data_IF_008753572086
#
_entry.id   IF_008753572086
#
_cell.length_a   1.000
_cell.length_b   1.000
_cell.length_c   1.000
_cell.angle_alpha   90.00
_cell.angle_beta   90.00
_cell.angle_gamma   90.00
#
_symmetry.space_group_name_H-M   'P 1'
#
loop_
_entity.id
_entity.type
_entity.pdbx_description
1 polymer ?
#
# COMPACT_ATOMS: atom_id res chain seq x y z
N UNK A 1 45.05 22.39 -4.02
CA UNK A 1 43.20 23.31 -2.88
C UNK A 1 43.42 22.25 -1.98
N UNK A 2 43.65 23.02 -0.06
CA UNK A 2 43.75 22.40 0.60
C UNK A 2 42.71 21.40 0.92
N UNK A 3 42.80 19.97 1.19
CA UNK A 3 41.23 19.54 1.40
C UNK A 3 40.50 19.71 2.50
N UNK A 4 40.07 20.13 2.53
CA UNK A 4 38.46 20.51 3.86
C UNK A 4 38.49 19.39 4.64
N UNK A 5 38.88 19.65 5.68
CA UNK A 5 38.19 18.63 6.84
C UNK A 5 37.54 18.78 8.02
N UNK A 6 36.94 18.05 8.12
CA UNK A 6 35.65 17.94 9.35
C UNK A 6 36.09 18.02 10.79
N UNK A 7 35.35 18.18 11.91
CA UNK A 7 35.75 18.53 13.63
C UNK A 7 36.73 17.48 13.62
N UNK A 8 37.42 16.60 13.43
CA UNK A 8 37.71 14.99 13.68
C UNK A 8 38.75 15.29 13.03
N UNK A 9 39.03 16.24 11.96
CA UNK A 9 40.58 16.36 11.34
C UNK A 9 40.37 15.51 9.86
N UNK A 10 39.32 14.94 9.63
CA UNK A 10 39.32 13.67 8.12
C UNK A 10 38.93 14.42 7.39
N UNK A 11 39.47 14.06 6.15
CA UNK A 11 38.87 14.14 4.76
C UNK A 11 37.39 13.34 4.58
N UNK A 12 36.89 14.29 3.25
CA UNK A 12 35.40 12.89 3.35
C UNK A 12 35.87 11.89 2.91
N UNK A 13 37.07 11.28 1.95
CA UNK A 13 37.16 9.94 1.16
C UNK A 13 37.70 9.60 2.75
N UNK A 14 38.54 10.00 3.86
CA UNK A 14 39.01 9.20 5.23
C UNK A 14 37.74 8.77 5.95
N UNK A 15 36.76 10.22 6.13
CA UNK A 15 35.66 9.79 6.70
C UNK A 15 35.00 8.81 6.49
N UNK A 16 34.12 8.44 5.14
CA UNK A 16 33.63 7.62 4.13
C UNK A 16 33.94 6.26 4.43
N UNK A 17 35.57 5.83 4.08
CA UNK A 17 36.63 5.07 4.74
C UNK A 17 36.24 4.37 5.84
N UNK A 18 35.93 5.32 6.78
CA UNK A 18 35.18 4.80 8.50
C UNK A 18 33.97 4.60 8.73
N UNK A 19 33.40 4.88 8.15
CA UNK A 19 31.64 5.27 8.48
C UNK A 19 30.80 3.66 8.38
N UNK A 20 30.63 3.92 9.26
CA UNK A 20 29.47 1.98 9.73
C UNK A 20 28.54 2.28 9.43
N UNK A 21 27.51 2.20 8.60
CA UNK A 21 26.35 1.87 8.62
C UNK A 21 25.40 1.15 8.92
N UNK A 22 26.16 -0.11 9.72
CA UNK A 22 25.53 -0.70 10.78
C UNK A 22 25.22 -0.15 11.89
N UNK A 23 25.97 1.19 12.59
CA UNK A 23 25.82 1.80 13.69
C UNK A 23 24.35 2.39 13.82
N UNK A 24 23.23 2.68 12.87
CA UNK A 24 22.12 2.91 12.95
C UNK A 24 21.27 1.70 12.38
N UNK A 25 20.18 1.64 13.34
CA UNK A 25 19.04 0.96 12.59
C UNK A 25 18.48 1.44 11.94
N UNK A 26 17.64 0.58 10.72
CA UNK A 26 17.04 0.67 9.21
C UNK A 26 15.90 0.66 9.72
N UNK A 27 15.08 1.45 9.29
CA UNK A 27 13.28 0.98 8.69
C UNK A 27 13.12 -0.05 7.46
N UNK A 28 12.38 -1.27 6.97
CA UNK A 28 12.35 -1.30 5.86
C UNK A 28 11.56 -0.32 4.99
N UNK A 29 11.72 -0.42 4.01
CA UNK A 29 10.41 0.70 2.71
C UNK A 29 9.89 -0.39 2.03
N UNK A 30 8.75 0.14 2.09
CA UNK A 30 7.68 -0.61 1.35
C UNK A 30 6.98 -0.18 -0.06
N UNK A 31 6.37 0.01 -0.52
CA UNK A 31 5.41 0.52 -1.65
C UNK A 31 4.13 -0.08 -1.63
N UNK A 32 2.83 0.88 -1.89
CA UNK A 32 1.72 0.50 -1.62
C UNK A 32 1.04 1.23 -2.77
N UNK A 33 -0.04 0.50 -3.71
CA UNK A 33 -0.23 1.14 -4.82
C UNK A 33 -1.76 1.47 -4.91
N UNK A 34 -2.07 2.27 -5.03
CA UNK A 34 -3.83 2.43 -5.04
C UNK A 34 -4.01 3.04 -6.44
N UNK A 35 -4.51 1.78 -6.85
CA UNK A 35 -4.76 1.56 -8.62
C UNK A 35 -6.58 2.07 -8.48
N UNK A 36 -6.36 3.46 -9.45
CA UNK A 36 -8.42 3.04 -9.25
C UNK A 36 -8.24 3.34 -10.57
N UNK A 37 -9.77 2.63 -11.61
CA UNK A 37 -9.97 3.10 -12.48
C UNK A 37 -11.66 3.54 -12.80
N UNK A 38 -11.58 3.81 -14.03
CA UNK A 38 -13.14 4.69 -14.29
C UNK A 38 -13.60 3.59 -15.65
N UNK A 39 -14.84 3.30 -15.75
CA UNK A 39 -15.43 3.24 -17.06
C UNK A 39 -15.40 4.01 -18.07
N UNK A 40 -15.50 3.69 -19.14
CA UNK A 40 -15.95 4.37 -20.23
C UNK A 40 -16.92 5.70 -20.50
N UNK A 41 -17.40 5.76 -19.34
CA UNK A 41 -18.97 6.74 -18.94
C UNK A 41 -18.09 7.19 -17.39
N UNK A 42 -17.35 7.65 -17.01
CA UNK A 42 -16.89 8.00 -16.44
C UNK A 42 -18.06 7.40 -14.63
N UNK A 43 -18.91 7.01 -14.90
CA UNK A 43 -19.91 6.60 -13.27
C UNK A 43 -19.48 5.75 -12.65
N UNK A 44 -18.42 4.91 -12.33
CA UNK A 44 -18.28 3.53 -11.62
C UNK A 44 -16.60 3.49 -11.24
N UNK A 45 -16.43 4.12 -10.25
CA UNK A 45 -15.39 3.76 -9.58
C UNK A 45 -14.86 2.71 -9.19
N UNK A 46 -13.57 1.97 -9.46
CA UNK A 46 -13.17 1.02 -8.63
C UNK A 46 -11.89 1.28 -7.90
N UNK A 47 -11.22 0.33 -7.10
CA UNK A 47 -10.15 -0.23 -6.59
C UNK A 47 -9.48 -1.63 -6.59
N UNK A 48 -8.24 -1.61 -7.47
CA UNK A 48 -7.85 -2.67 -7.48
C UNK A 48 -7.19 -3.19 -6.04
N UNK A 49 -7.74 -4.89 -5.91
CA UNK A 49 -6.90 -5.24 -5.18
C UNK A 49 -6.37 -6.32 -5.14
N UNK A 50 -5.52 -6.87 -4.57
CA UNK A 50 -5.03 -8.30 -4.39
C UNK A 50 -5.46 -9.31 -3.26
N UNK A 51 -5.58 -10.44 -3.34
CA UNK A 51 -5.93 -11.48 -2.36
C UNK A 51 -4.48 -12.12 -1.85
N UNK A 52 -3.66 -11.86 -0.60
CA UNK A 52 -2.92 -12.30 0.25
C UNK A 52 -2.93 -13.88 0.12
N UNK A 53 -1.35 -14.42 -0.38
CA UNK A 53 -1.34 -15.82 -0.61
C UNK A 53 -0.90 -16.52 0.96
N UNK A 54 -0.06 -15.38 1.58
CA UNK A 54 1.00 -16.21 2.61
C UNK A 54 0.53 -14.92 3.88
N UNK A 55 1.18 -15.32 5.02
CA UNK A 55 0.90 -14.38 6.58
C UNK A 55 2.12 -13.35 6.26
N UNK A 56 2.03 -12.13 6.89
CA UNK A 56 0.94 -12.08 7.77
C UNK A 56 -0.65 -11.74 6.93
N UNK A 57 -1.52 -11.91 8.05
CA UNK A 57 -3.44 -11.63 6.81
C UNK A 57 -3.88 -12.17 5.88
N UNK A 58 -3.27 -14.07 5.66
CA UNK A 58 -3.28 -15.04 4.54
C UNK A 58 -4.97 -14.35 4.08
N UNK A 59 -5.36 -15.05 2.65
CA UNK A 59 -6.51 -14.44 2.17
C UNK A 59 -7.44 -13.30 2.70
N UNK A 60 -6.82 -12.08 3.17
CA UNK A 60 -7.25 -11.08 3.18
C UNK A 60 -6.96 -10.15 1.63
N UNK A 61 -7.76 -9.21 1.64
CA UNK A 61 -7.97 -8.15 0.50
C UNK A 61 -6.61 -6.83 0.49
N UNK A 62 -6.16 -6.51 0.26
CA UNK A 62 -4.83 -5.75 0.28
C UNK A 62 -4.46 -4.53 -1.12
N UNK A 63 -3.73 -3.83 -1.40
CA UNK A 63 -3.18 -2.86 -2.05
C UNK A 63 -2.29 -3.74 -2.63
N UNK A 64 -2.12 -3.52 -4.43
CA UNK A 64 -0.63 -4.20 -4.69
C UNK A 64 0.77 -3.40 -4.03
N UNK A 65 1.62 -4.16 -3.36
CA UNK A 65 2.44 -3.78 -2.99
C UNK A 65 3.89 -4.56 -2.68
N UNK A 66 4.56 -4.09 -2.07
CA UNK A 66 5.87 -5.22 -1.50
C UNK A 66 7.25 -4.15 -1.01
N UNK A 67 8.14 -4.86 -0.62
CA UNK A 67 9.41 -3.92 -0.18
C UNK A 67 10.34 -3.95 -1.42
N UNK A 68 10.62 -2.57 -0.81
CA UNK A 68 12.19 -2.08 -1.79
C UNK A 68 13.10 -2.50 -1.44
N UNK A 69 13.80 -3.23 -2.67
CA UNK A 69 14.95 -3.40 -3.14
C UNK A 69 15.74 -2.35 -2.58
N UNK A 70 17.26 -2.92 -1.67
CA UNK A 70 18.34 -1.83 -1.86
C UNK A 70 18.75 -1.59 -3.37
N UNK A 71 18.86 -1.91 -4.37
CA UNK A 71 19.37 -1.32 -5.46
C UNK A 71 18.02 -0.84 -6.15
N UNK A 72 17.34 -0.57 -6.14
CA UNK A 72 15.92 0.73 -6.61
C UNK A 72 15.98 1.12 -5.76
N UNK A 73 14.66 2.09 -6.55
CA UNK A 73 14.16 3.59 -5.79
C UNK A 73 12.51 2.54 -5.50
N UNK A 74 11.79 3.75 -4.43
CA UNK A 74 10.43 3.62 -4.08
C UNK A 74 9.54 3.23 -5.72
N UNK A 75 9.85 4.03 -6.43
CA UNK A 75 8.96 4.01 -8.16
C UNK A 75 9.36 3.00 -8.54
N UNK A 76 10.64 2.43 -8.88
CA UNK A 76 10.93 0.93 -9.20
C UNK A 76 10.09 -0.03 -8.84
N UNK A 77 10.07 -0.08 -7.35
CA UNK A 77 9.95 -0.89 -6.60
C UNK A 77 8.34 -1.16 -6.69
N UNK A 78 7.21 0.15 -6.89
CA UNK A 78 6.13 0.19 -7.04
C UNK A 78 5.81 -0.39 -8.75
N UNK A 79 6.71 0.12 -9.40
CA UNK A 79 5.88 -0.33 -11.20
C UNK A 79 6.05 -2.13 -11.27
N UNK A 80 7.44 -2.89 -10.45
CA UNK A 80 7.57 -4.02 -10.36
C UNK A 80 7.04 -4.97 -9.90
N UNK A 81 6.51 -4.33 -8.43
CA UNK A 81 4.93 -4.77 -7.74
C UNK A 81 3.53 -5.13 -8.45
N UNK A 82 4.09 -3.82 -8.95
CA UNK A 82 2.03 -3.60 -9.67
C UNK A 82 1.91 -4.39 -10.91
N UNK A 83 3.28 -4.99 -11.46
CA UNK A 83 3.68 -5.77 -12.82
C UNK A 83 3.32 -6.91 -12.21
N UNK A 84 4.33 -7.43 -11.06
CA UNK A 84 4.40 -9.03 -10.67
C UNK A 84 2.92 -9.20 -10.10
N UNK A 85 2.57 -8.70 -9.43
CA UNK A 85 0.98 -8.96 -8.38
C UNK A 85 -0.38 -8.55 -9.65
N UNK A 86 -0.21 -7.92 -10.55
CA UNK A 86 -1.13 -7.57 -11.15
C UNK A 86 -1.33 -7.78 -12.82
N UNK A 87 -0.34 -8.03 -12.87
CA UNK A 87 0.02 -8.05 -14.51
C UNK A 87 -0.31 -6.53 -15.25
N UNK A 88 -0.02 -5.65 -14.85
CA UNK A 88 -0.32 -4.35 -14.94
C UNK A 88 1.17 -3.43 -15.32
N UNK A 89 1.42 -2.96 -16.74
CA UNK A 89 2.49 -2.12 -17.40
C UNK A 89 2.48 -0.92 -17.74
N UNK A 90 3.25 -0.20 -17.64
CA UNK A 90 3.06 1.09 -18.46
C UNK A 90 2.02 1.86 -17.77
N UNK A 91 1.75 1.97 -16.74
CA UNK A 91 1.07 2.51 -15.53
C UNK A 91 2.03 4.08 -15.17
N UNK A 92 1.34 5.31 -15.23
CA UNK A 92 1.70 6.38 -14.32
C UNK A 92 1.58 6.10 -13.53
N UNK A 93 2.33 6.12 -12.10
CA UNK A 93 2.23 6.15 -11.08
C UNK A 93 2.77 7.64 -10.31
N UNK A 94 1.76 8.15 -9.42
CA UNK A 94 1.95 9.28 -8.43
C UNK A 94 2.60 8.76 -7.07
N UNK A 95 3.31 9.37 -6.75
CA UNK A 95 3.53 9.42 -4.99
C UNK A 95 2.70 10.22 -4.49
N UNK A 96 1.52 9.64 -3.32
CA UNK A 96 0.72 10.23 -2.69
C UNK A 96 0.89 10.28 -1.44
N UNK A 97 1.46 9.65 -0.62
CA UNK A 97 1.75 10.07 0.38
C UNK A 97 2.95 8.69 1.36
N UNK A 98 3.21 9.25 2.28
CA UNK A 98 4.53 8.35 3.27
C UNK A 98 4.04 7.96 4.54
N UNK A 99 3.67 6.29 4.62
CA UNK A 99 3.47 6.31 6.26
C UNK A 99 4.55 5.99 6.69
N UNK A 100 5.07 6.65 8.26
CA UNK A 100 5.75 6.56 8.75
C UNK A 100 5.82 6.07 10.47
N UNK A 101 4.32 5.75 10.67
CA UNK A 101 4.24 5.72 12.22
C UNK A 101 5.04 4.51 12.76
N UNK A 102 5.55 4.58 13.65
CA UNK A 102 6.47 3.62 14.35
C UNK A 102 6.09 2.09 14.18
N UNK A 103 4.86 2.11 15.00
CA UNK A 103 3.99 0.64 15.28
C UNK A 103 3.17 0.21 14.14
N UNK A 104 3.59 0.69 13.00
CA UNK A 104 2.18 0.53 11.93
C UNK A 104 2.26 -1.04 11.12
N UNK A 105 3.88 -1.57 11.52
CA UNK A 105 3.63 -2.92 11.01
C UNK A 105 4.53 -3.75 12.29
N UNK A 106 3.55 -4.69 12.80
CA UNK A 106 3.94 -5.37 14.09
C UNK A 106 5.05 -6.88 13.73
N UNK A 107 5.53 -6.53 12.62
CA UNK A 107 6.59 -7.61 12.82
C UNK A 107 7.94 -6.23 12.60
N UNK A 108 8.45 -5.15 12.34
CA UNK A 108 9.32 -4.47 12.23
C UNK A 108 8.95 -2.85 11.94
N UNK A 109 9.99 -2.28 12.06
CA UNK A 109 9.63 -0.99 11.55
C UNK A 109 9.73 -0.74 10.08
N UNK A 110 8.29 -0.30 9.56
CA UNK A 110 8.51 -0.19 7.92
C UNK A 110 7.86 1.29 8.04
N UNK A 111 8.01 1.99 6.91
CA UNK A 111 7.96 2.94 6.47
C UNK A 111 7.66 2.80 4.78
N UNK A 112 6.03 3.36 4.73
CA UNK A 112 5.67 2.83 3.79
C UNK A 112 5.35 4.43 2.58
N UNK A 113 5.85 4.21 1.08
CA UNK A 113 5.67 5.05 0.01
C UNK A 113 4.43 5.04 -0.37
N UNK A 114 3.24 5.24 -0.23
CA UNK A 114 2.08 4.97 -1.65
C UNK A 114 2.06 5.49 -2.33
N UNK A 115 1.81 4.83 -3.41
CA UNK A 115 1.21 5.97 -4.66
C UNK A 115 0.15 5.51 -5.52
N UNK A 116 -0.46 6.66 -6.46
CA UNK A 116 -1.71 6.40 -6.85
C UNK A 116 -1.47 6.33 -8.42
N UNK A 117 -2.44 5.42 -9.27
CA UNK A 117 -3.07 5.89 -10.00
C UNK A 117 -4.17 5.76 -10.77
N UNK A 118 -4.74 6.51 -12.04
CA UNK A 118 -6.08 6.76 -12.05
C UNK A 118 -6.10 6.07 -13.67
N UNK A 119 -6.63 5.31 -13.90
CA UNK A 119 -6.71 4.18 -15.33
C UNK A 119 -7.44 4.06 -16.13
N UNK A 120 -7.87 3.74 -17.34
CA UNK A 120 -8.91 3.03 -17.51
C UNK A 120 -9.01 1.51 -17.36
N UNK A 121 -10.39 0.77 -17.30
CA UNK A 121 -10.56 0.08 -17.17
C UNK A 121 -9.92 -1.58 -17.95
N UNK A 122 -8.84 -2.21 -17.13
CA UNK A 122 -8.47 -3.58 -18.06
C UNK A 122 -8.31 -4.28 -17.47
N UNK A 123 -8.21 -5.50 -18.22
CA UNK A 123 -8.20 -6.61 -17.24
C UNK A 123 -6.95 -7.00 -16.35
N UNK A 124 -6.64 -7.51 -15.48
CA UNK A 124 -5.72 -8.03 -14.10
C UNK A 124 -5.81 -9.58 -13.96
N UNK A 125 -4.14 -9.78 -14.16
CA UNK A 125 -4.29 -11.15 -13.28
C UNK A 125 -3.08 -11.27 -12.20
N UNK A 126 -3.84 -12.65 -11.22
CA UNK A 126 -2.92 -12.01 -10.48
C UNK A 126 -1.76 -12.96 -10.53
N UNK A 127 -0.65 -12.47 -10.21
CA UNK A 127 0.83 -12.93 -10.35
C UNK A 127 0.64 -13.78 -9.05
N UNK A 128 2.69 -13.86 -9.07
CA UNK A 128 3.07 -15.65 -7.75
C UNK A 128 2.77 -15.20 -6.56
N UNK A 129 2.86 -14.03 -6.69
CA UNK A 129 2.75 -13.60 -4.47
C UNK A 129 0.97 -13.45 -4.23
N UNK A 130 0.46 -13.19 -5.36
CA UNK A 130 -1.13 -13.00 -4.92
C UNK A 130 -1.87 -13.96 -5.40
N UNK A 131 -2.74 -14.34 -4.36
CA UNK A 131 -4.07 -15.61 -4.77
C UNK A 131 -4.75 -15.17 -5.67
N UNK A 132 -5.30 -13.86 -5.92
CA UNK A 132 -6.17 -13.32 -6.38
C UNK A 132 -6.09 -11.45 -7.02
N UNK A 133 -6.42 -11.61 -8.12
CA UNK A 133 -6.18 -10.05 -8.26
C UNK A 133 -7.43 -9.52 -9.03
N UNK A 134 -8.35 -8.72 -8.31
CA UNK A 134 -9.61 -7.93 -8.99
C UNK A 134 -9.93 -6.59 -8.48
N UNK A 135 -10.62 -6.55 -9.33
CA UNK A 135 -11.70 -5.14 -9.34
C UNK A 135 -12.80 -5.09 -8.63
N UNK A 136 -12.74 -3.55 -7.51
CA UNK A 136 -14.01 -4.13 -6.80
C UNK A 136 -14.50 -2.26 -6.93
N UNK A 137 -15.91 -2.25 -7.58
CA UNK A 137 -16.89 -1.20 -6.76
C UNK A 137 -16.71 -0.66 -6.29
N UNK A 138 -16.60 1.04 -6.00
CA UNK A 138 -16.75 1.54 -4.51
C UNK A 138 -17.83 1.98 -4.30
N UNK A 139 -18.50 1.56 -4.15
CA UNK A 139 -20.35 1.28 -4.33
C UNK A 139 -21.07 2.46 -2.96
N UNK A 140 -20.12 2.64 -1.72
CA UNK A 140 -20.24 3.80 -0.37
C UNK A 140 -18.84 4.12 -0.21
N UNK A 141 -18.55 5.28 -0.06
CA UNK A 141 -17.62 6.38 0.22
C UNK A 141 -18.42 7.55 1.23
N UNK A 142 -18.11 7.48 2.51
CA UNK A 142 -18.93 8.59 2.98
C UNK A 142 -18.24 8.77 4.64
N UNK A 143 -18.23 9.81 5.50
CA UNK A 143 -17.87 9.62 6.55
C UNK A 143 -17.70 8.86 7.70
N UNK A 144 -18.33 7.72 7.14
CA UNK A 144 -18.37 6.38 8.13
C UNK A 144 -18.22 5.18 7.66
N UNK A 145 -18.60 4.81 6.57
CA UNK A 145 -17.99 4.00 5.82
C UNK A 145 -17.71 3.64 4.52
N UNK A 146 -16.68 2.76 4.09
CA UNK A 146 -15.98 2.71 2.93
C UNK A 146 -16.73 1.20 2.60
N UNK A 147 -17.59 0.97 1.20
CA UNK A 147 -17.83 -0.39 0.72
C UNK A 147 -17.54 -0.75 -0.20
N UNK A 148 -16.48 -1.35 -0.53
CA UNK A 148 -16.18 -2.35 -1.93
C UNK A 148 -16.80 -3.45 -2.39
N UNK A 149 -17.14 -3.74 -3.38
CA UNK A 149 -17.96 -5.22 -3.87
C UNK A 149 -17.32 -5.42 -5.44
N UNK A 150 -17.04 -6.58 -4.93
CA UNK A 150 -16.97 -7.38 -6.66
C UNK A 150 -18.42 -8.52 -6.69
N UNK A 151 -19.19 -8.28 -7.96
CA UNK A 151 -20.45 -8.78 -8.31
C UNK A 151 -20.00 -9.68 -8.85
N UNK A 152 -19.56 -10.11 -9.72
CA UNK A 152 -19.10 -11.70 -10.75
C UNK A 152 -18.46 -12.65 -9.32
N UNK A 153 -17.30 -12.37 -8.23
CA UNK A 153 -17.36 -13.34 -7.15
C UNK A 153 -18.15 -12.89 -5.97
N UNK A 154 -19.51 -12.26 -5.89
CA UNK A 154 -20.10 -11.86 -4.95
C UNK A 154 -19.32 -11.87 -3.83
N UNK A 155 -18.62 -10.44 -3.16
CA UNK A 155 -17.54 -10.70 -2.54
C UNK A 155 -18.36 -9.20 -2.30
N UNK A 156 -18.25 -8.38 -0.74
CA UNK A 156 -18.32 -7.84 -0.37
C UNK A 156 -17.73 -7.19 0.60
N UNK A 157 -16.88 -5.84 0.61
CA UNK A 157 -15.95 -6.05 1.74
C UNK A 157 -16.23 -4.15 2.46
N UNK A 158 -16.25 -4.20 3.92
CA UNK A 158 -17.12 -3.36 4.52
C UNK A 158 -16.02 -2.52 5.33
N UNK A 159 -15.87 -1.05 5.63
CA UNK A 159 -14.61 -0.78 6.44
C UNK A 159 -15.44 0.39 7.27
N UNK A 160 -15.07 0.27 8.49
CA UNK A 160 -16.01 1.53 8.98
C UNK A 160 -14.95 2.37 9.15
N UNK A 161 -15.54 3.71 9.09
CA UNK A 161 -14.39 4.75 9.18
C UNK A 161 -14.58 5.47 10.65
N UNK A 162 -13.54 6.15 11.24
CA UNK A 162 -13.50 6.39 12.22
C UNK A 162 -13.41 7.73 12.24
N UNK A 163 -14.13 8.67 12.81
CA UNK A 163 -13.32 10.35 12.49
C UNK A 163 -12.30 10.60 13.66
N UNK A 164 -11.10 10.44 13.27
CA UNK A 164 -9.73 11.03 13.88
C UNK A 164 -10.01 12.50 13.09
N UNK A 165 -10.05 13.59 14.20
CA UNK A 165 -9.78 14.50 13.56
C UNK A 165 -8.99 15.20 12.88
N UNK A 166 -9.35 15.17 11.30
CA UNK A 166 -8.77 15.68 10.18
C UNK A 166 -8.53 16.60 9.84
N UNK A 167 -6.73 17.01 10.41
CA UNK A 167 -6.15 17.84 9.30
C UNK A 167 -6.31 17.63 7.70
N UNK A 168 -6.01 18.29 6.88
CA UNK A 168 -6.74 18.46 5.27
C UNK A 168 -5.85 16.85 4.76
N UNK A 169 -5.09 16.48 5.50
CA UNK A 169 -4.03 15.12 4.80
C UNK A 169 -4.45 13.55 5.35
N UNK A 170 -5.64 13.86 6.29
CA UNK A 170 -6.12 12.59 7.04
C UNK A 170 -6.61 11.49 6.35
N UNK A 171 -7.05 11.83 4.58
CA UNK A 171 -7.67 10.84 3.63
C UNK A 171 -6.79 9.36 3.77
N UNK A 172 -5.49 9.19 4.47
CA UNK A 172 -4.99 7.94 4.34
C UNK A 172 -4.71 7.66 5.93
N UNK A 173 -5.64 8.18 6.72
CA UNK A 173 -5.66 7.76 8.13
C UNK A 173 -6.47 6.60 8.23
N UNK A 174 -7.50 6.19 7.11
CA UNK A 174 -8.13 4.64 6.83
C UNK A 174 -7.54 4.13 6.86
N UNK A 175 -5.84 3.41 7.47
CA UNK A 175 -5.17 2.23 7.73
C UNK A 175 -5.36 1.79 9.19
N UNK A 176 -6.13 2.61 10.14
CA UNK A 176 -6.43 2.15 11.29
C UNK A 176 -8.00 1.79 11.39
N UNK A 177 -8.21 0.94 11.04
CA UNK A 177 -9.82 0.04 10.73
C UNK A 177 -10.35 -0.87 11.75
N UNK A 178 -10.76 -0.35 12.58
CA UNK A 178 -10.91 -1.10 13.76
C UNK A 178 -12.12 -2.40 13.44
N UNK A 179 -12.12 -3.70 13.57
CA UNK A 179 -12.52 -4.89 12.72
C UNK A 179 -13.91 -4.25 13.78
N UNK A 180 -14.82 -4.26 12.97
CA UNK A 180 -16.36 -4.41 13.32
C UNK A 180 -17.02 -5.08 13.92
N UNK A 181 -17.90 -5.51 14.83
CA UNK A 181 -18.45 -6.16 15.54
C UNK A 181 -19.51 -7.08 14.61
N UNK A 182 -19.66 -8.65 14.48
CA UNK A 182 -20.76 -9.13 14.11
C UNK A 182 -21.85 -8.48 13.76
N UNK A 183 -22.27 -8.59 12.85
CA UNK A 183 -24.03 -8.51 12.44
C UNK A 183 -24.63 -9.56 11.22
N UNK A 184 -25.32 -10.99 12.30
CA UNK A 184 -25.32 -11.54 11.28
C UNK A 184 -26.56 -11.29 10.08
N UNK A 185 -26.63 -11.63 9.00
CA UNK A 185 -27.13 -11.84 8.06
C UNK A 185 -26.58 -12.83 6.78
N UNK A 186 -27.23 -13.32 6.29
CA UNK A 186 -27.54 -14.79 5.13
C UNK A 186 -26.84 -14.32 3.75
N UNK A 187 -25.53 -13.98 4.16
CA UNK A 187 -24.09 -14.13 2.77
C UNK A 187 -23.15 -14.49 3.36
N UNK A 188 -21.91 -14.72 2.62
CA UNK A 188 -20.79 -15.20 3.19
C UNK A 188 -20.24 -13.40 2.82
N UNK A 189 -20.29 -12.53 4.68
CA UNK A 189 -19.39 -11.59 4.35
C UNK A 189 -18.18 -11.63 5.24
N UNK A 190 -17.43 -11.68 3.87
CA UNK A 190 -15.84 -11.38 4.73
C UNK A 190 -15.63 -10.47 5.27
N UNK A 191 -15.69 -10.22 6.89
CA UNK A 191 -14.97 -9.41 7.99
C UNK A 191 -13.95 -8.90 7.19
N UNK A 192 -13.11 -8.00 6.49
CA UNK A 192 -12.23 -8.13 6.40
C UNK A 192 -11.32 -6.56 6.68
N UNK A 193 -10.32 -7.04 7.72
CA UNK A 193 -9.57 -5.71 7.59
C UNK A 193 -9.10 -5.16 6.55
N UNK A 194 -9.23 -3.97 5.99
CA UNK A 194 -8.55 -3.43 4.88
C UNK A 194 -7.05 -3.87 5.88
N UNK A 195 -6.19 -4.38 5.31
CA UNK A 195 -4.41 -3.82 5.16
C UNK A 195 -4.14 -2.85 4.60
N UNK A 196 -4.48 -2.13 4.79
CA UNK A 196 -3.77 -0.90 3.70
C UNK A 196 -1.96 -0.91 4.16
N UNK A 197 -1.01 -1.70 3.68
CA UNK A 197 -0.08 -1.88 4.12
C UNK A 197 0.33 -2.89 4.88
N UNK A 198 0.61 -3.92 4.95
CA UNK A 198 1.60 -4.39 6.10
C UNK A 198 2.43 -5.56 5.03
N UNK A 199 3.11 -4.66 4.50
CA UNK A 199 4.64 -5.14 3.35
C UNK A 199 6.01 -4.84 4.19
#
# INVERSE_FOLDING_TARGET
MEDIKNSAGLTEEEFLKQYKPSDYERPSVTVDMLILCMNKCLENLKVLLIQRKDHPYINQWALAGGFVGIKESTYEAAVRELKEETGLENIYLEQLYTMSQPDRDPRMRVIDVAYIALIQEQGVKAGDDAKDALWFDITTFNDEKLILQNKEKNITIEYNLTKKTCTKLDLFSWARLSPGRNIPTKSPRINSNLVISYF
#
